data_IF_850411169412
#
_entry.id   IF_850411169412
#
_cell.length_a   1.000
_cell.length_b   1.000
_cell.length_c   1.000
_cell.angle_alpha   90.00
_cell.angle_beta   90.00
_cell.angle_gamma   90.00
#
_symmetry.space_group_name_H-M   'P 1'
#
loop_
_entity.id
_entity.type
_entity.pdbx_description
1 polymer ?
#
# COMPACT_ATOMS: atom_id res chain seq x y z
N UNK A 1 35.28 -34.37 9.22
CA UNK A 1 34.40 -33.73 8.71
C UNK A 1 33.52 -33.99 9.49
N UNK A 2 32.57 -34.72 10.17
CA UNK A 2 31.63 -34.41 11.28
C UNK A 2 31.85 -33.43 12.41
N UNK A 3 33.15 -33.58 13.12
CA UNK A 3 33.60 -33.09 14.31
C UNK A 3 34.09 -31.58 14.17
N UNK A 4 34.16 -30.82 13.01
CA UNK A 4 34.38 -29.56 12.57
C UNK A 4 32.91 -28.66 12.59
N UNK A 5 32.32 -29.06 12.27
CA UNK A 5 30.66 -28.72 12.22
C UNK A 5 30.19 -28.25 13.71
N UNK A 6 30.63 -29.43 14.57
CA UNK A 6 29.55 -29.50 15.99
C UNK A 6 30.42 -28.03 16.88
N UNK A 7 31.81 -27.79 16.54
CA UNK A 7 32.42 -26.77 17.56
C UNK A 7 31.76 -25.44 16.95
N UNK A 8 31.08 -24.82 16.03
CA UNK A 8 30.56 -23.82 15.34
C UNK A 8 29.52 -23.53 15.76
N UNK A 9 28.71 -24.16 16.73
CA UNK A 9 27.44 -24.17 17.37
C UNK A 9 27.87 -23.47 18.36
N UNK A 10 27.89 -22.02 18.66
CA UNK A 10 27.77 -20.46 19.83
C UNK A 10 26.46 -21.18 20.20
N UNK A 11 26.93 -20.69 21.77
CA UNK A 11 25.27 -21.30 22.58
C UNK A 11 25.03 -20.14 22.34
N UNK A 12 23.50 -20.10 21.96
CA UNK A 12 23.10 -18.98 22.09
C UNK A 12 22.89 -18.13 23.20
N UNK A 13 23.08 -17.41 24.01
CA UNK A 13 23.16 -16.21 25.19
C UNK A 13 21.98 -15.69 25.28
N UNK A 14 21.24 -15.78 25.98
CA UNK A 14 20.09 -14.77 26.57
C UNK A 14 20.45 -13.10 26.50
N UNK A 15 20.22 -12.68 26.03
CA UNK A 15 20.57 -11.33 25.69
C UNK A 15 19.12 -10.28 26.38
N UNK A 16 19.66 -10.19 27.66
CA UNK A 16 18.89 -9.61 28.47
C UNK A 16 18.46 -8.43 28.30
N UNK A 17 17.11 -8.36 27.71
CA UNK A 17 16.34 -6.97 27.56
C UNK A 17 16.74 -5.26 28.29
N UNK A 18 17.75 -4.85 27.61
CA UNK A 18 17.69 -3.85 28.84
C UNK A 18 16.18 -2.86 28.91
N UNK A 19 16.27 -1.92 30.14
CA UNK A 19 14.51 -1.34 30.58
C UNK A 19 14.65 -0.71 29.44
N UNK A 20 15.33 -0.23 28.84
CA UNK A 20 15.30 1.10 27.66
C UNK A 20 14.58 0.80 26.53
N UNK A 21 15.34 -0.60 25.94
CA UNK A 21 14.65 -1.33 24.92
C UNK A 21 12.99 -1.56 25.29
N UNK A 22 12.99 -2.20 26.39
CA UNK A 22 11.47 -2.63 26.69
C UNK A 22 10.53 -1.47 26.87
N UNK A 23 11.16 -0.33 27.41
CA UNK A 23 10.08 0.95 27.21
C UNK A 23 10.06 1.29 25.60
N UNK A 24 10.94 1.30 24.97
CA UNK A 24 10.76 1.32 23.30
C UNK A 24 10.16 0.77 22.88
N UNK A 25 10.37 -0.54 22.68
CA UNK A 25 9.51 -1.47 22.07
C UNK A 25 7.81 -1.44 22.49
N UNK A 26 7.93 -0.68 23.79
CA UNK A 26 6.11 -0.84 24.14
C UNK A 26 5.54 0.55 23.50
N UNK A 27 6.55 1.96 23.64
CA UNK A 27 6.18 2.79 22.98
C UNK A 27 5.75 2.67 21.61
N UNK A 28 6.40 2.31 20.52
CA UNK A 28 6.70 1.92 19.16
C UNK A 28 5.12 1.09 19.46
N UNK A 29 5.16 -0.32 19.79
CA UNK A 29 3.70 -0.87 19.54
C UNK A 29 2.68 0.03 20.02
N UNK A 30 2.70 0.58 21.10
CA UNK A 30 1.37 1.61 21.33
C UNK A 30 1.16 2.82 20.28
N UNK A 31 2.22 3.32 19.58
CA UNK A 31 1.92 4.09 18.19
C UNK A 31 1.66 3.29 16.89
N UNK A 32 2.41 2.28 16.49
CA UNK A 32 1.92 1.82 15.79
C UNK A 32 0.62 0.91 15.86
N UNK A 33 -0.29 0.74 16.39
CA UNK A 33 -1.53 0.13 17.26
C UNK A 33 -2.32 1.05 17.23
N UNK A 34 -1.93 2.07 17.60
CA UNK A 34 -2.94 3.56 17.21
C UNK A 34 -2.86 4.20 15.60
N UNK A 35 -2.39 4.17 15.25
CA UNK A 35 -1.88 4.46 14.12
C UNK A 35 -3.11 3.28 12.87
N UNK A 36 -2.77 1.68 13.27
CA UNK A 36 -3.42 1.18 12.49
C UNK A 36 -4.62 1.23 13.13
N UNK A 37 -5.22 1.43 14.43
CA UNK A 37 -6.73 0.97 14.35
C UNK A 37 -7.29 2.65 13.89
N UNK A 38 -6.59 4.24 13.68
CA UNK A 38 -7.18 5.00 12.89
C UNK A 38 -6.88 4.32 11.47
N UNK A 39 -6.47 4.01 10.56
CA UNK A 39 -6.09 3.89 9.71
C UNK A 39 -7.31 2.76 9.44
N UNK A 40 -8.13 1.49 10.20
CA UNK A 40 -9.14 0.66 9.95
C UNK A 40 -10.14 1.38 10.27
N UNK A 41 -10.99 2.41 11.15
CA UNK A 41 -11.25 3.38 10.94
C UNK A 41 -12.52 3.73 9.79
N UNK A 42 -12.00 3.94 8.66
CA UNK A 42 -12.82 4.88 7.44
C UNK A 42 -12.99 3.49 6.61
N UNK A 43 -12.41 1.96 7.05
CA UNK A 43 -12.80 1.01 6.45
C UNK A 43 -14.37 0.08 7.28
N UNK A 44 -14.33 0.37 8.27
CA UNK A 44 -15.58 0.02 9.50
C UNK A 44 -16.38 0.74 8.95
N UNK A 45 -16.56 2.11 9.00
CA UNK A 45 -17.18 3.33 8.29
C UNK A 45 -17.95 2.98 7.01
N UNK A 46 -16.79 2.66 5.67
CA UNK A 46 -17.86 2.78 4.64
C UNK A 46 -18.33 0.53 4.55
N UNK A 47 -17.85 0.00 5.04
CA UNK A 47 -18.64 -1.17 5.53
C UNK A 47 -20.09 -1.20 6.10
N UNK A 48 -19.81 -0.15 7.20
CA UNK A 48 -21.30 -0.02 8.04
C UNK A 48 -22.41 1.07 7.43
N UNK A 49 -21.46 2.13 6.13
CA UNK A 49 -21.91 2.88 5.56
C UNK A 49 -23.01 2.07 4.03
N UNK A 50 -22.06 0.71 3.49
CA UNK A 50 -22.60 -0.42 2.46
C UNK A 50 -23.77 -0.88 2.81
N UNK A 51 -23.92 -1.42 4.57
CA UNK A 51 -25.16 -1.81 4.86
C UNK A 51 -26.29 -1.28 5.18
N UNK A 52 -26.18 -0.02 4.93
CA UNK A 52 -27.17 0.83 5.81
C UNK A 52 -28.18 1.70 4.72
N UNK A 53 -29.26 1.88 4.59
CA UNK A 53 -30.39 2.69 3.73
C UNK A 53 -29.83 3.55 3.77
N UNK A 54 -29.90 4.46 2.10
CA UNK A 54 -29.55 5.73 1.69
C UNK A 54 -30.15 7.01 2.78
N UNK A 55 -31.75 6.27 3.04
CA UNK A 55 -31.95 7.46 3.68
C UNK A 55 -31.34 7.36 5.00
N UNK A 56 -31.10 6.53 6.13
CA UNK A 56 -30.42 6.81 7.41
C UNK A 56 -29.52 7.27 7.16
N UNK A 57 -28.47 7.13 6.20
CA UNK A 57 -27.10 7.90 6.04
C UNK A 57 -27.02 9.37 5.81
N UNK A 58 -28.41 9.51 5.20
CA UNK A 58 -28.54 11.05 5.00
C UNK A 58 -29.01 11.64 6.06
N UNK A 59 -29.93 11.06 6.73
CA UNK A 59 -30.94 11.46 8.02
C UNK A 59 -29.72 12.06 9.59
N UNK A 60 -28.82 10.72 9.79
CA UNK A 60 -27.96 10.35 10.93
C UNK A 60 -26.46 10.47 10.63
N UNK A 61 -26.03 10.52 9.45
CA UNK A 61 -24.79 10.95 9.19
C UNK A 61 -24.03 9.12 9.36
N UNK A 62 -22.75 9.27 8.41
CA UNK A 62 -21.61 8.03 9.30
C UNK A 62 -21.89 7.43 10.46
N UNK A 63 -22.18 6.16 10.92
CA UNK A 63 -22.12 5.89 11.91
C UNK A 63 -21.43 4.37 12.26
N UNK A 64 -20.63 3.91 13.69
CA UNK A 64 -19.66 2.91 13.32
C UNK A 64 -20.69 2.18 13.08
N UNK A 65 -21.47 1.49 13.34
CA UNK A 65 -22.32 0.42 13.73
C UNK A 65 -23.64 0.60 12.65
N UNK A 66 -24.35 -0.21 11.12
CA UNK A 66 -25.39 0.21 11.14
C UNK A 66 -26.97 0.37 11.64
N UNK A 67 -27.17 1.47 11.43
CA UNK A 67 -28.38 1.53 12.17
C UNK A 67 -29.88 0.86 11.30
N UNK A 68 -29.80 1.14 10.02
CA UNK A 68 -30.86 0.22 9.29
C UNK A 68 -30.08 -0.65 8.24
N UNK A 69 -30.29 -2.21 9.05
CA UNK A 69 -29.74 -2.98 7.77
C UNK A 69 -30.94 -3.12 6.55
N UNK A 70 -29.75 -2.84 4.95
CA UNK A 70 -30.49 -3.09 4.09
C UNK A 70 -29.24 -3.68 3.07
N UNK A 71 -29.55 -4.19 1.71
CA UNK A 71 -28.75 -5.17 0.86
C UNK A 71 -28.95 -4.45 -0.32
N UNK A 72 -29.75 -3.15 -0.59
CA UNK A 72 -30.49 -1.96 -1.94
C UNK A 72 -29.38 -1.81 -2.37
N UNK A 73 -27.82 -1.24 -1.74
CA UNK A 73 -26.69 -0.85 -2.31
C UNK A 73 -26.27 -1.78 -3.34
N UNK A 74 -26.60 -3.32 -2.93
CA UNK A 74 -25.67 -4.23 -3.69
C UNK A 74 -26.35 -4.08 -5.05
N UNK A 75 -27.83 -4.51 -4.40
CA UNK A 75 -28.64 -4.79 -5.47
C UNK A 75 -28.30 -4.28 -6.60
N UNK A 76 -28.63 -2.85 -6.49
CA UNK A 76 -28.36 -1.85 -7.46
C UNK A 76 -26.55 -1.48 -7.72
N UNK A 77 -25.63 -2.58 -8.04
CA UNK A 77 -24.58 -2.53 -8.47
C UNK A 77 -24.54 -3.74 -9.10
N UNK A 78 -25.80 -4.43 -8.86
CA UNK A 78 -25.94 -5.84 -9.51
C UNK A 78 -26.77 -5.66 -11.01
N UNK A 79 -27.47 -4.59 -10.80
CA UNK A 79 -28.60 -3.78 -11.97
C UNK A 79 -27.71 -3.75 -13.02
N UNK A 80 -25.94 -3.08 -13.13
CA UNK A 80 -26.03 -3.07 -14.03
C UNK A 80 -24.56 -3.68 -14.10
N UNK A 81 -24.25 -5.14 -14.32
CA UNK A 81 -23.20 -5.94 -14.15
C UNK A 81 -22.49 -5.81 -15.57
N UNK A 82 -22.90 -5.77 -16.62
CA UNK A 82 -21.86 -5.01 -18.04
C UNK A 82 -20.85 -3.90 -17.55
N UNK A 83 -21.56 -2.91 -17.25
CA UNK A 83 -20.80 -2.03 -16.65
C UNK A 83 -19.53 -2.11 -15.74
N UNK A 84 -19.98 -2.62 -14.71
CA UNK A 84 -19.05 -3.02 -13.61
C UNK A 84 -18.15 -4.33 -14.09
N UNK A 85 -18.45 -4.95 -14.90
CA UNK A 85 -17.29 -5.80 -14.99
C UNK A 85 -16.32 -5.13 -16.28
N UNK A 86 -17.03 -4.44 -17.30
CA UNK A 86 -16.08 -3.87 -18.05
C UNK A 86 -14.58 -2.72 -17.31
N UNK A 87 -15.38 -1.84 -16.27
CA UNK A 87 -14.92 -1.33 -15.67
C UNK A 87 -13.48 -1.83 -14.93
N UNK A 88 -14.07 -3.46 -14.32
CA UNK A 88 -13.12 -4.07 -13.64
C UNK A 88 -11.88 -4.17 -14.93
N UNK A 89 -12.38 -5.06 -16.09
CA UNK A 89 -11.76 -5.75 -16.49
C UNK A 89 -10.79 -4.50 -17.22
N UNK A 90 -11.08 -3.02 -17.48
CA UNK A 90 -9.81 -1.96 -17.96
C UNK A 90 -9.50 -2.10 -16.63
N UNK A 91 -9.66 -1.31 -15.47
CA UNK A 91 -8.52 -1.56 -14.30
C UNK A 91 -7.71 -2.70 -14.39
N UNK A 92 -7.94 -3.90 -14.17
CA UNK A 92 -7.05 -5.31 -14.28
C UNK A 92 -6.30 -4.94 -15.67
N UNK A 93 -6.62 -4.75 -16.27
CA UNK A 93 -5.61 -4.72 -17.86
C UNK A 93 -4.80 -3.32 -17.96
N UNK A 94 -5.18 -2.59 -17.02
CA UNK A 94 -4.44 -1.22 -17.42
C UNK A 94 -3.10 -1.37 -16.40
N UNK A 95 -3.75 -1.94 -14.55
CA UNK A 95 -2.34 -2.01 -14.21
C UNK A 95 -1.91 -3.35 -14.34
N UNK A 96 -1.79 -4.71 -15.04
CA UNK A 96 -1.32 -5.47 -15.33
C UNK A 96 -0.25 -5.20 -16.15
N UNK A 97 -0.71 -4.67 -17.52
CA UNK A 97 0.16 -4.11 -18.79
C UNK A 97 0.76 -2.99 -18.00
N UNK A 98 0.21 -1.77 -17.37
CA UNK A 98 0.85 -0.65 -17.17
C UNK A 98 2.18 -1.17 -16.10
N UNK A 99 2.01 -1.93 -15.17
CA UNK A 99 2.81 -2.51 -13.97
C UNK A 99 4.40 -2.93 -14.55
N UNK A 100 3.59 -4.49 -15.81
CA UNK A 100 4.64 -4.77 -16.37
C UNK A 100 5.74 -4.51 -17.27
N UNK A 101 4.78 -3.42 -18.07
CA UNK A 101 5.80 -2.55 -19.09
C UNK A 101 6.86 -1.71 -18.19
N UNK A 102 6.03 -0.81 -17.26
CA UNK A 102 6.92 0.10 -16.12
C UNK A 102 8.06 -0.55 -15.38
N UNK A 103 7.39 -1.93 -15.14
CA UNK A 103 8.81 -2.97 -14.30
C UNK A 103 10.17 -2.94 -15.48
N UNK A 104 9.11 -3.23 -16.18
CA UNK A 104 10.45 -3.78 -17.76
C UNK A 104 11.62 -2.22 -18.29
N UNK A 105 10.84 -1.07 -18.09
CA UNK A 105 11.58 -0.21 -18.28
C UNK A 105 12.35 0.11 -17.44
N UNK A 106 11.90 0.51 -16.27
CA UNK A 106 12.43 0.81 -14.76
C UNK A 106 13.79 0.00 -14.50
N UNK A 107 13.27 -1.52 -14.39
CA UNK A 107 14.59 -2.25 -14.67
C UNK A 107 15.58 -2.20 -15.55
N UNK A 108 15.30 -1.85 -16.70
CA UNK A 108 16.68 -1.53 -18.05
C UNK A 108 17.21 -0.58 -17.73
N UNK A 109 16.41 0.73 -17.21
CA UNK A 109 17.02 2.28 -17.21
C UNK A 109 17.86 1.91 -15.62
N UNK A 110 17.29 1.14 -14.69
CA UNK A 110 17.85 0.89 -13.25
C UNK A 110 19.41 0.48 -13.09
N UNK A 111 19.15 -0.93 -14.45
CA UNK A 111 20.61 -1.24 -14.59
C UNK A 111 21.54 -0.73 -14.86
N UNK A 112 20.90 0.29 -16.27
CA UNK A 112 22.23 1.29 -16.42
C UNK A 112 22.48 2.02 -15.61
N UNK A 113 21.62 2.57 -14.86
CA UNK A 113 22.34 3.62 -13.95
C UNK A 113 23.07 3.18 -12.66
N UNK A 114 22.84 1.74 -12.09
CA UNK A 114 23.54 1.24 -11.29
C UNK A 114 25.35 0.91 -11.50
N UNK A 115 25.48 0.63 -12.87
CA UNK A 115 27.07 0.40 -13.02
C UNK A 115 27.49 2.18 -13.17
N UNK A 116 28.29 1.78 -12.47
CA UNK A 116 29.13 3.11 -12.04
C UNK A 116 30.38 3.29 -13.36
N UNK A 117 30.78 2.76 -14.40
CA UNK A 117 30.99 2.71 -15.46
C UNK A 117 30.95 3.67 -16.66
N UNK A 118 29.32 3.66 -16.50
CA UNK A 118 28.40 4.44 -17.84
C UNK A 118 28.86 5.59 -17.46
N UNK A 119 29.40 6.54 -18.82
CA UNK A 119 29.71 7.94 -18.91
C UNK A 119 28.41 8.73 -18.47
N UNK A 120 27.06 8.73 -18.76
CA UNK A 120 26.55 9.79 -18.59
C UNK A 120 25.26 9.25 -17.92
N UNK A 121 25.91 8.37 -16.31
CA UNK A 121 24.72 7.66 -15.57
C UNK A 121 24.75 9.45 -14.72
N UNK A 122 25.08 10.29 -14.77
CA UNK A 122 24.94 11.53 -13.93
C UNK A 122 23.86 12.18 -14.30
N UNK A 123 24.22 12.79 -15.81
CA UNK A 123 22.95 13.77 -16.63
C UNK A 123 21.68 12.72 -16.31
N UNK A 124 21.83 11.10 -16.88
CA UNK A 124 20.42 10.68 -16.58
C UNK A 124 19.50 10.59 -15.39
N UNK A 125 20.25 10.50 -14.65
CA UNK A 125 20.10 10.68 -12.73
C UNK A 125 19.15 11.81 -12.83
N UNK A 126 20.20 13.28 -13.11
CA UNK A 126 19.54 14.45 -12.72
C UNK A 126 18.49 14.35 -13.71
N UNK A 127 18.20 14.20 -15.28
CA UNK A 127 17.05 14.07 -16.12
C UNK A 127 15.58 13.59 -15.06
N UNK A 128 16.18 12.26 -14.70
CA UNK A 128 14.69 11.74 -14.20
C UNK A 128 14.53 12.10 -12.71
N UNK A 129 15.47 12.69 -11.85
CA UNK A 129 15.14 13.59 -10.95
C UNK A 129 14.31 14.60 -10.93
N UNK A 130 14.77 15.66 -12.10
CA UNK A 130 14.41 16.80 -12.51
C UNK A 130 12.64 16.77 -12.89
N UNK A 131 12.72 15.16 -13.49
CA UNK A 131 10.84 15.18 -13.96
C UNK A 131 9.90 14.74 -12.81
N UNK A 132 10.75 14.46 -11.82
CA UNK A 132 9.38 14.35 -10.64
C UNK A 132 9.39 15.51 -9.84
N UNK A 133 10.66 16.49 -9.75
CA UNK A 133 10.43 17.65 -9.05
C UNK A 133 9.55 18.41 -10.01
N UNK A 134 9.32 18.65 -11.14
CA UNK A 134 9.12 19.22 -11.99
C UNK A 134 8.71 19.04 -12.98
N UNK A 135 7.02 18.66 -13.24
CA UNK A 135 6.27 17.61 -13.94
C UNK A 135 5.62 19.17 -14.41
N UNK A 136 4.88 18.67 -15.93
CA UNK A 136 4.34 20.09 -16.81
C UNK A 136 3.08 20.34 -16.78
N UNK A 137 2.31 19.67 -15.44
CA UNK A 137 0.92 19.82 -15.17
C UNK A 137 0.06 19.36 -16.08
N UNK A 138 -1.25 19.59 -16.13
CA UNK A 138 -2.37 18.54 -16.86
C UNK A 138 -2.49 19.65 -18.26
N UNK A 139 -2.39 20.94 -18.16
CA UNK A 139 -2.72 21.63 -19.00
C UNK A 139 -1.05 22.80 -19.14
N UNK A 140 0.08 22.85 -20.05
CA UNK A 140 0.34 23.74 -20.30
C UNK A 140 0.38 24.80 -20.40
N UNK A 141 -0.49 26.20 -20.45
CA UNK A 141 -0.15 27.12 -21.19
C UNK A 141 1.37 27.77 -21.07
#
# INVERSE_FOLDING_TARGET
MIQVLSSLRRPGGKIKKSLDRTVFDLVSYVILTVLALVTLLPFILIISASLSSNEAVQKYGFSLFPREFTLEAYEYVFAVPATILRAYTITVFITVVGTALLMFICSMTGYVLSRKDYKYRNQFSFFLFFTTIFSGGLVPW
#
